data_IF_813179090753
#
_entry.id   IF_813179090753
#
_cell.length_a   1.000
_cell.length_b   1.000
_cell.length_c   1.000
_cell.angle_alpha   90.00
_cell.angle_beta   90.00
_cell.angle_gamma   90.00
#
_symmetry.space_group_name_H-M   'P 1'
#
loop_
_entity.id
_entity.type
_entity.pdbx_description
1 polymer ?
#
# COMPACT_ATOMS: atom_id res chain seq x y z
N UNK A 1 -43.72 1.25 54.24
CA UNK A 1 -43.21 2.12 53.28
C UNK A 1 -44.26 2.13 52.07
N UNK A 2 -44.85 2.76 51.51
CA UNK A 2 -46.04 3.25 50.79
C UNK A 2 -45.46 2.71 49.29
N UNK A 3 -45.95 2.23 48.02
CA UNK A 3 -45.56 1.55 47.50
C UNK A 3 -44.99 2.56 46.13
N UNK A 4 -45.73 3.78 45.90
CA UNK A 4 -45.12 5.23 45.78
C UNK A 4 -43.64 5.54 46.12
N UNK A 5 -43.44 5.30 47.41
CA UNK A 5 -42.28 5.70 47.79
C UNK A 5 -41.03 4.68 46.89
N UNK A 6 -41.24 3.73 46.89
CA UNK A 6 -40.36 2.33 46.24
C UNK A 6 -40.63 2.42 45.05
N UNK A 7 -41.55 2.81 44.15
CA UNK A 7 -41.40 3.34 42.48
C UNK A 7 -40.59 4.67 42.50
N UNK A 8 -40.59 5.48 43.12
CA UNK A 8 -39.70 6.29 43.14
C UNK A 8 -38.25 6.41 43.05
N UNK A 9 -37.32 5.50 44.40
CA UNK A 9 -36.75 5.27 44.62
C UNK A 9 -35.44 4.16 43.47
N UNK A 10 -36.49 2.99 43.00
CA UNK A 10 -35.94 2.21 41.91
C UNK A 10 -36.18 3.39 40.12
N UNK A 11 -36.88 4.28 39.93
CA UNK A 11 -36.73 5.14 39.08
C UNK A 11 -35.72 5.93 39.38
N UNK A 12 -35.16 6.43 40.22
CA UNK A 12 -33.93 7.25 40.08
C UNK A 12 -32.68 6.28 39.87
N UNK A 13 -32.82 5.35 40.50
CA UNK A 13 -32.15 4.06 40.22
C UNK A 13 -31.51 3.90 39.01
N UNK A 14 -32.93 3.47 38.19
CA UNK A 14 -32.60 3.25 36.63
C UNK A 14 -32.00 4.80 36.34
N UNK A 15 -32.46 5.64 36.38
CA UNK A 15 -31.75 7.25 35.56
C UNK A 15 -30.38 7.24 36.02
N UNK A 16 -30.12 6.85 36.99
CA UNK A 16 -28.19 6.55 37.34
C UNK A 16 -27.96 5.69 36.86
N UNK A 17 -28.05 4.62 36.53
CA UNK A 17 -27.31 3.64 36.28
C UNK A 17 -27.39 3.90 34.81
N UNK A 18 -28.82 4.28 33.72
CA UNK A 18 -28.53 4.91 32.29
C UNK A 18 -27.36 5.65 32.29
N UNK A 19 -27.37 6.78 33.29
CA UNK A 19 -26.56 8.11 32.90
C UNK A 19 -25.16 7.59 33.07
N UNK A 20 -24.76 6.61 34.14
CA UNK A 20 -23.84 6.29 33.79
C UNK A 20 -23.16 5.20 33.22
N UNK A 21 -24.24 4.81 32.78
CA UNK A 21 -24.10 3.77 31.04
C UNK A 21 -23.53 4.90 30.01
N UNK A 22 -24.21 6.04 29.67
CA UNK A 22 -24.01 6.64 28.60
C UNK A 22 -22.66 7.56 28.84
N UNK A 23 -22.66 7.85 29.98
CA UNK A 23 -20.97 8.63 30.72
C UNK A 23 -19.82 7.96 30.05
N UNK A 24 -19.85 6.58 30.44
CA UNK A 24 -18.79 5.29 29.62
C UNK A 24 -19.24 5.43 28.19
N UNK A 25 -20.03 5.19 27.61
CA UNK A 25 -20.29 5.18 25.91
C UNK A 25 -19.42 6.90 25.46
N UNK A 26 -19.53 7.81 26.58
CA UNK A 26 -19.08 8.81 26.09
C UNK A 26 -17.77 8.89 26.28
N UNK A 27 -17.18 8.46 27.31
CA UNK A 27 -15.67 8.49 27.39
C UNK A 27 -15.01 7.57 26.71
N UNK A 28 -15.45 6.47 26.40
CA UNK A 28 -15.09 5.25 25.51
C UNK A 28 -14.77 5.92 24.06
N UNK A 29 -15.95 6.95 23.18
CA UNK A 29 -16.12 7.84 22.26
C UNK A 29 -15.12 7.90 22.04
N UNK A 30 -14.95 8.96 23.25
CA UNK A 30 -13.94 10.43 23.44
C UNK A 30 -12.34 9.74 23.12
N UNK A 31 -12.27 8.36 23.77
CA UNK A 31 -10.42 8.14 23.80
C UNK A 31 -10.40 7.56 22.49
N UNK A 32 -11.43 7.12 21.95
CA UNK A 32 -11.09 6.49 20.67
C UNK A 32 -10.88 7.39 19.31
N UNK A 33 -11.67 8.21 19.65
CA UNK A 33 -11.15 9.08 18.73
C UNK A 33 -10.43 10.42 18.96
N UNK A 34 -9.93 10.50 19.81
CA UNK A 34 -8.52 11.16 20.42
C UNK A 34 -7.46 10.32 19.94
N UNK A 35 -7.37 8.69 20.05
CA UNK A 35 -5.96 8.43 19.53
C UNK A 35 -6.18 8.26 18.24
N UNK A 36 -7.64 8.08 17.33
CA UNK A 36 -7.18 7.93 15.88
C UNK A 36 -6.70 9.18 15.31
N UNK A 37 -7.36 10.67 16.42
CA UNK A 37 -6.99 11.83 15.50
C UNK A 37 -4.93 12.15 16.05
N UNK A 38 -5.03 11.17 17.05
CA UNK A 38 -3.73 11.61 17.55
C UNK A 38 -2.31 10.82 16.46
N UNK A 39 -2.89 9.51 16.39
CA UNK A 39 -2.36 8.74 15.32
C UNK A 39 -2.22 9.23 14.05
N UNK A 40 -3.51 9.84 13.70
CA UNK A 40 -3.34 10.59 12.12
C UNK A 40 -2.26 11.85 12.00
N UNK A 41 -2.06 12.40 12.98
CA UNK A 41 -1.43 13.50 12.85
C UNK A 41 0.50 12.97 13.03
N UNK A 42 0.49 11.64 14.07
CA UNK A 42 1.95 11.12 14.12
C UNK A 42 1.80 10.74 12.70
N UNK A 43 1.22 10.00 12.11
CA UNK A 43 1.89 9.80 10.98
C UNK A 43 2.06 10.79 9.60
N UNK A 44 1.21 11.86 9.58
CA UNK A 44 1.19 12.81 8.56
C UNK A 44 3.07 13.08 8.84
N UNK A 45 3.29 13.26 10.39
CA UNK A 45 4.45 14.10 10.88
C UNK A 45 5.55 13.21 10.49
N UNK A 46 5.38 11.28 10.30
CA UNK A 46 6.28 10.74 9.92
C UNK A 46 6.73 10.70 8.65
N UNK A 47 5.23 10.66 8.07
CA UNK A 47 5.75 10.33 6.24
C UNK A 47 6.44 12.04 5.99
N UNK A 48 5.66 13.27 6.73
CA UNK A 48 6.88 14.66 6.35
C UNK A 48 8.82 14.28 6.32
N UNK A 49 8.94 13.59 7.72
CA UNK A 49 10.18 13.82 8.66
C UNK A 49 10.69 13.00 8.34
N UNK A 50 10.02 11.49 7.88
CA UNK A 50 11.35 10.22 7.51
C UNK A 50 10.92 9.53 6.15
N UNK A 51 9.86 9.53 5.67
CA UNK A 51 8.93 8.84 4.50
C UNK A 51 9.62 9.04 3.25
N UNK A 52 9.27 10.75 3.49
CA UNK A 52 9.54 11.16 2.00
C UNK A 52 11.23 11.41 2.20
N UNK A 53 11.93 11.64 2.84
CA UNK A 53 13.70 11.84 3.71
C UNK A 53 14.30 10.26 2.22
N UNK A 54 13.36 9.48 2.44
CA UNK A 54 13.74 8.35 1.71
C UNK A 54 14.02 8.23 -0.12
N UNK A 55 15.37 7.98 -0.28
CA UNK A 55 15.69 8.35 -1.47
C UNK A 55 16.01 6.88 -2.53
N UNK A 56 16.41 6.13 -1.34
CA UNK A 56 16.52 4.48 -2.12
C UNK A 56 15.94 3.54 -1.62
N UNK A 57 15.38 2.79 -2.89
CA UNK A 57 14.32 1.87 -2.82
C UNK A 57 14.86 0.60 -2.79
N UNK A 58 14.23 -0.31 -1.81
CA UNK A 58 14.53 -1.62 -1.82
C UNK A 58 13.84 -2.14 -3.19
N UNK A 59 14.56 -2.82 -3.83
CA UNK A 59 14.22 -3.39 -5.24
C UNK A 59 13.75 -4.40 -5.41
N UNK A 60 13.88 -5.00 -4.44
CA UNK A 60 13.50 -7.06 -4.45
C UNK A 60 11.48 -6.47 -4.34
N UNK A 61 11.37 -5.45 -4.87
CA UNK A 61 9.57 -5.42 -4.73
C UNK A 61 8.76 -6.72 -5.70
N UNK A 62 8.19 -7.09 -5.48
CA UNK A 62 7.29 -8.23 -5.98
C UNK A 62 6.31 -7.49 -6.85
N UNK A 63 6.28 -7.59 -8.02
CA UNK A 63 4.98 -7.26 -9.42
C UNK A 63 4.31 -8.45 -9.82
N UNK A 64 2.84 -8.25 -9.80
CA UNK A 64 1.95 -8.96 -10.00
C UNK A 64 1.85 -8.73 -11.82
N UNK A 65 1.17 -10.26 -12.97
CA UNK A 65 1.59 -10.29 -14.13
C UNK A 65 -0.06 -10.28 -14.41
N UNK A 66 -1.23 -10.14 -14.97
CA UNK A 66 -1.83 -10.46 -15.38
C UNK A 66 -2.35 -10.45 -16.72
N UNK A 67 -2.69 -12.06 -17.67
CA UNK A 67 -3.35 -12.32 -18.84
C UNK A 67 -2.44 -12.54 -19.37
N UNK A 68 -0.90 -12.69 -18.79
CA UNK A 68 0.22 -13.26 -20.08
C UNK A 68 0.18 -14.76 -19.73
N UNK A 69 0.44 -15.86 -20.97
CA UNK A 69 0.73 -16.92 -21.31
C UNK A 69 2.65 -17.31 -20.73
N UNK A 70 2.06 -18.24 -20.13
CA UNK A 70 3.27 -19.32 -19.93
C UNK A 70 4.62 -18.93 -20.97
N UNK A 71 4.70 -19.02 -22.08
CA UNK A 71 5.65 -18.63 -23.49
C UNK A 71 6.08 -17.20 -23.30
N UNK A 72 4.90 -16.30 -22.95
CA UNK A 72 5.56 -14.88 -22.70
C UNK A 72 6.24 -14.97 -21.34
N UNK A 73 5.96 -15.09 -20.23
CA UNK A 73 6.58 -15.25 -19.26
C UNK A 73 7.82 -16.04 -19.26
N UNK A 74 8.52 -16.55 -19.99
CA UNK A 74 9.67 -17.01 -19.83
C UNK A 74 10.95 -15.99 -20.01
N UNK A 75 10.43 -14.32 -20.86
CA UNK A 75 11.84 -13.73 -21.24
C UNK A 75 11.41 -12.47 -20.68
N UNK A 76 10.96 -11.66 -19.62
CA UNK A 76 10.48 -10.45 -19.43
C UNK A 76 11.76 -9.66 -19.11
N UNK A 77 12.31 -8.63 -19.81
CA UNK A 77 13.29 -7.64 -19.87
C UNK A 77 12.94 -6.87 -18.59
N UNK A 78 14.11 -6.07 -17.72
CA UNK A 78 13.36 -4.71 -16.40
C UNK A 78 14.52 -4.41 -17.31
N UNK A 79 14.25 -2.91 -17.43
CA UNK A 79 15.63 -1.99 -18.05
C UNK A 79 15.27 -0.65 -16.46
N UNK A 80 16.32 0.01 -15.96
CA UNK A 80 16.27 0.90 -15.19
C UNK A 80 16.74 1.89 -15.99
N UNK A 81 16.05 3.16 -15.86
CA UNK A 81 16.06 4.38 -16.37
C UNK A 81 16.65 4.87 -15.08
N UNK A 82 17.71 5.61 -15.12
CA UNK A 82 18.14 6.78 -14.84
C UNK A 82 17.98 8.06 -15.57
N UNK A 83 17.53 9.45 -15.00
CA UNK A 83 16.96 10.30 -15.67
C UNK A 83 16.67 10.34 -17.24
N UNK A 84 17.18 10.01 -18.28
CA UNK A 84 16.85 10.08 -19.58
C UNK A 84 17.25 8.93 -20.22
N UNK A 85 18.18 7.99 -19.27
CA UNK A 85 19.33 7.51 -20.35
C UNK A 85 18.88 5.86 -19.62
N UNK A 86 19.18 4.82 -20.63
CA UNK A 86 19.13 3.07 -19.43
C UNK A 86 20.96 2.94 -18.89
N UNK A 87 20.38 2.51 -17.77
CA UNK A 87 21.70 2.42 -17.47
C UNK A 87 21.64 0.85 -16.94
N UNK A 88 20.73 0.25 -16.98
CA UNK A 88 20.46 -1.09 -16.62
C UNK A 88 19.43 -2.09 -17.00
N UNK A 89 19.77 -3.49 -17.51
CA UNK A 89 18.84 -4.03 -18.81
C UNK A 89 19.15 -5.84 -18.13
N UNK A 90 18.48 -6.11 -17.57
CA UNK A 90 18.32 -7.51 -16.98
C UNK A 90 17.08 -8.21 -17.26
N UNK A 91 17.25 -9.80 -17.64
CA UNK A 91 16.09 -10.56 -18.13
C UNK A 91 16.04 -11.41 -16.43
N UNK A 92 14.59 -11.69 -17.06
CA UNK A 92 14.56 -12.64 -16.13
C UNK A 92 13.44 -13.66 -16.24
N UNK A 93 12.92 -14.63 -15.74
CA UNK A 93 11.90 -15.95 -15.87
C UNK A 93 11.15 -15.73 -14.66
N UNK A 94 9.27 -15.94 -15.25
CA UNK A 94 8.76 -15.62 -14.16
C UNK A 94 8.21 -17.20 -14.52
N UNK A 95 8.16 -17.89 -13.52
CA UNK A 95 7.84 -19.06 -13.10
C UNK A 95 6.00 -19.62 -13.07
N UNK A 96 5.31 -19.79 -13.55
CA UNK A 96 3.89 -19.93 -14.02
C UNK A 96 3.50 -20.68 -12.83
N UNK A 97 2.68 -19.85 -11.79
CA UNK A 97 1.81 -20.48 -10.40
C UNK A 97 1.21 -21.24 -11.54
N UNK A 98 1.32 -22.67 -10.71
CA UNK A 98 0.61 -23.99 -10.98
C UNK A 98 -0.79 -23.62 -10.22
N UNK A 99 -1.28 -23.06 -9.37
CA UNK A 99 -2.17 -22.46 -8.76
C UNK A 99 -3.20 -21.26 -8.87
N UNK A 100 -2.38 -20.30 -9.52
CA UNK A 100 -3.63 -19.59 -10.16
C UNK A 100 -2.73 -19.09 -11.51
N UNK A 101 -3.34 -19.60 -13.02
CA UNK A 101 -2.95 -19.60 -13.90
C UNK A 101 -3.16 -18.00 -14.99
N UNK A 102 -4.10 -17.20 -14.36
CA UNK A 102 -4.25 -16.16 -14.54
C UNK A 102 -3.16 -14.99 -13.89
N UNK A 103 -3.37 -15.24 -12.23
CA UNK A 103 -1.77 -14.21 -11.92
C UNK A 103 -1.09 -14.78 -11.60
N UNK A 104 0.28 -14.08 -12.32
CA UNK A 104 1.88 -14.47 -11.82
C UNK A 104 2.58 -13.50 -11.38
N UNK A 105 3.70 -14.04 -10.38
CA UNK A 105 4.19 -12.99 -9.55
C UNK A 105 5.41 -13.40 -10.40
N UNK A 106 6.53 -12.19 -9.98
CA UNK A 106 7.91 -11.77 -10.41
C UNK A 106 8.55 -10.79 -9.60
N UNK A 107 9.72 -11.00 -8.79
CA UNK A 107 10.71 -10.32 -8.34
C UNK A 107 11.00 -9.40 -8.96
N UNK A 108 11.31 -8.23 -9.05
CA UNK A 108 12.12 -6.87 -9.54
C UNK A 108 13.57 -7.06 -9.15
N UNK A 109 14.44 -7.59 -10.37
CA UNK A 109 16.32 -8.25 -10.72
C UNK A 109 16.91 -7.03 -10.02
N UNK A 110 16.27 -6.02 -9.47
CA UNK A 110 17.18 -4.39 -8.81
C UNK A 110 17.76 -4.41 -7.40
N UNK A 111 18.97 -4.58 -6.54
CA UNK A 111 19.16 -4.32 -5.22
C UNK A 111 18.42 -3.40 -4.68
N UNK A 112 18.86 -2.07 -5.27
CA UNK A 112 18.42 -1.19 -4.92
C UNK A 112 18.71 0.16 -6.11
N UNK A 113 17.43 1.31 -6.51
CA UNK A 113 17.75 2.39 -6.94
C UNK A 113 17.01 3.36 -6.22
N UNK A 114 17.02 4.46 -6.98
CA UNK A 114 16.46 5.90 -6.30
C UNK A 114 15.11 5.68 -6.98
N UNK A 115 13.93 6.55 -6.00
CA UNK A 115 12.71 6.68 -6.07
C UNK A 115 12.23 7.78 -7.30
N UNK A 116 12.70 8.55 -8.00
CA UNK A 116 13.35 9.05 -9.03
C UNK A 116 13.52 8.39 -10.39
N UNK A 117 14.01 7.14 -10.03
CA UNK A 117 14.35 6.15 -11.32
C UNK A 117 12.96 5.70 -11.92
N UNK A 118 12.95 5.39 -13.01
CA UNK A 118 12.04 4.35 -13.86
C UNK A 118 12.88 3.59 -14.02
N UNK A 119 11.62 1.71 -13.81
CA UNK A 119 11.42 0.53 -14.62
C UNK A 119 10.53 0.48 -15.05
N UNK A 120 11.23 0.19 -16.18
CA UNK A 120 10.88 -0.14 -18.06
C UNK A 120 10.75 -1.57 -17.81
N UNK A 121 9.49 -2.28 -17.97
CA UNK A 121 9.48 -3.89 -17.92
C UNK A 121 9.07 -4.05 -19.52
N UNK A 122 9.35 -4.81 -20.37
CA UNK A 122 9.15 -5.42 -21.43
C UNK A 122 8.37 -7.44 -21.21
N UNK A 123 7.49 -7.50 -21.27
CA UNK A 123 6.83 -8.57 -21.45
C UNK A 123 5.48 -8.96 -22.02
N UNK A 124 5.86 -10.03 -22.86
CA UNK A 124 4.61 -10.55 -24.16
C UNK A 124 4.40 -9.41 -25.05
N UNK A 125 5.65 -8.57 -25.76
CA UNK A 125 5.44 -7.71 -26.88
C UNK A 125 4.84 -6.04 -26.21
N UNK A 126 5.01 -6.14 -24.90
CA UNK A 126 4.70 -4.88 -24.28
C UNK A 126 5.03 -4.38 -23.26
N UNK A 127 5.43 -2.56 -23.43
CA UNK A 127 5.99 -2.07 -22.06
C UNK A 127 5.40 -1.81 -21.13
N UNK A 128 5.79 -1.63 -20.10
CA UNK A 128 5.12 -0.78 -18.90
C UNK A 128 6.33 -0.58 -18.35
N UNK A 129 5.90 1.03 -17.95
CA UNK A 129 7.14 2.16 -17.69
C UNK A 129 6.40 2.20 -15.98
N UNK A 130 7.34 1.98 -14.96
CA UNK A 130 6.80 1.54 -13.50
C UNK A 130 7.44 2.76 -12.66
N UNK A 131 6.92 4.07 -11.96
CA UNK A 131 7.44 5.23 -11.71
C UNK A 131 7.03 5.67 -10.62
N UNK A 132 6.89 6.62 -9.43
CA UNK A 132 6.47 7.34 -8.56
C UNK A 132 6.55 6.32 -7.15
N UNK A 133 7.76 6.16 -7.08
CA UNK A 133 7.88 4.48 -5.89
C UNK A 133 8.04 5.53 -4.77
N UNK A 134 7.77 5.45 -3.74
CA UNK A 134 7.37 6.38 -2.55
C UNK A 134 7.39 5.57 -1.31
N UNK A 135 7.65 5.98 0.03
CA UNK A 135 7.38 5.42 1.11
C UNK A 135 6.27 5.84 1.77
N UNK A 136 5.27 4.92 2.09
CA UNK A 136 4.19 5.55 3.13
C UNK A 136 4.47 5.42 4.64
N UNK A 137 4.15 6.06 5.27
CA UNK A 137 3.49 6.22 7.21
C UNK A 137 2.38 5.50 7.08
N UNK A 138 2.69 4.17 7.91
CA UNK A 138 1.25 3.71 8.29
C UNK A 138 1.75 2.68 9.68
N UNK A 139 0.44 2.40 9.87
CA UNK A 139 0.41 1.36 11.60
C UNK A 139 -0.31 0.34 10.39
N UNK A 140 0.25 -0.60 11.62
CA UNK A 140 -0.62 -2.02 11.34
C UNK A 140 -1.87 -1.46 12.14
N UNK A 141 -2.86 -2.14 11.72
CA UNK A 141 -4.48 -1.93 12.21
C UNK A 141 -4.77 -3.30 12.76
N UNK A 142 -5.27 -3.56 14.18
CA UNK A 142 -5.68 -4.44 14.91
C UNK A 142 -7.24 -4.26 14.92
N UNK A 143 -7.95 -4.93 15.85
CA UNK A 143 -9.83 -4.84 15.70
C UNK A 143 -10.01 -3.75 16.49
N UNK A 144 -9.13 -3.36 17.78
CA UNK A 144 -8.84 -2.06 17.54
C UNK A 144 -8.74 -0.69 17.59
N UNK A 145 -8.06 -0.62 16.11
CA UNK A 145 -7.24 0.36 15.78
C UNK A 145 -5.74 0.03 15.27
N UNK A 146 -5.27 1.21 15.27
CA UNK A 146 -3.48 0.94 15.41
C UNK A 146 -3.05 0.36 16.35
N UNK A 147 -1.98 -0.83 16.42
CA UNK A 147 -1.04 -1.33 17.00
C UNK A 147 0.41 -0.74 16.45
N UNK A 148 1.18 -0.58 17.35
CA UNK A 148 2.78 -0.59 17.57
C UNK A 148 2.88 0.57 16.99
N UNK A 149 3.98 1.33 16.20
CA UNK A 149 4.82 1.94 15.96
C UNK A 149 4.56 2.61 14.55
N UNK A 150 4.36 3.81 13.96
CA UNK A 150 3.96 4.25 12.52
C UNK A 150 5.37 3.70 11.67
N UNK A 151 5.41 2.76 11.09
CA UNK A 151 6.58 2.69 9.96
C UNK A 151 5.96 3.27 8.66
N UNK A 152 7.59 3.75 7.81
CA UNK A 152 7.29 3.98 6.81
C UNK A 152 7.50 2.09 5.91
N UNK A 153 6.15 1.93 5.05
CA UNK A 153 6.20 0.99 4.28
C UNK A 153 6.84 1.13 3.37
N UNK A 154 7.29 0.11 2.88
CA UNK A 154 7.65 -0.01 1.38
C UNK A 154 6.98 0.29 -0.12
N UNK A 155 6.69 1.43 -0.62
CA UNK A 155 5.97 2.00 -1.23
C UNK A 155 6.47 1.09 -3.07
N UNK A 156 5.83 0.21 -3.55
CA UNK A 156 5.64 0.19 -4.96
C UNK A 156 5.59 1.19 -5.67
N UNK A 157 5.96 1.55 -6.68
CA UNK A 157 5.40 1.89 -8.12
C UNK A 157 3.86 2.63 -7.66
N UNK A 158 3.77 3.80 -7.76
CA UNK A 158 2.52 3.94 -7.66
C UNK A 158 2.02 4.06 -9.10
N UNK A 159 2.57 4.97 -9.54
CA UNK A 159 2.16 4.98 -11.55
C UNK A 159 2.72 3.41 -12.56
N UNK A 160 1.96 3.45 -13.13
CA UNK A 160 1.98 2.53 -14.55
C UNK A 160 1.64 3.72 -15.91
N UNK A 161 2.63 3.27 -16.86
CA UNK A 161 2.16 4.26 -17.66
C UNK A 161 1.93 5.56 -17.64
N UNK A 162 2.65 6.12 -16.51
CA UNK A 162 2.33 7.14 -16.39
C UNK A 162 1.32 7.75 -15.41
N UNK A 163 0.34 6.80 -15.52
CA UNK A 163 -0.96 6.76 -14.77
C UNK A 163 -1.33 6.28 -13.29
N UNK A 164 -1.60 6.64 -12.49
CA UNK A 164 -2.10 6.19 -10.84
C UNK A 164 -2.53 4.90 -11.55
N UNK A 165 -1.86 3.74 -10.30
CA UNK A 165 -1.93 2.47 -10.07
C UNK A 165 -2.15 1.88 -9.36
N UNK A 166 -3.82 1.95 -8.41
CA UNK A 166 -3.91 1.18 -7.52
C UNK A 166 -3.39 0.08 -7.11
N UNK A 167 -3.38 -0.59 -8.17
CA UNK A 167 -3.06 -2.25 -7.41
C UNK A 167 -2.08 -3.38 -7.55
N UNK A 168 -0.90 -2.32 -8.65
CA UNK A 168 0.74 -2.94 -8.88
C UNK A 168 0.39 -3.72 -10.06
N UNK A 169 -0.51 -3.98 -10.42
CA UNK A 169 -0.50 -5.18 -11.27
C UNK A 169 -0.37 -4.83 -12.67
N UNK A 170 0.52 -5.56 -13.42
CA UNK A 170 0.64 -5.12 -14.45
C UNK A 170 -0.44 -6.43 -15.45
N UNK A 171 -1.24 -5.59 -15.93
CA UNK A 171 -2.69 -6.44 -16.96
C UNK A 171 -2.13 -6.16 -18.61
N UNK A 172 -2.04 -7.11 -19.07
CA UNK A 172 -1.99 -7.64 -20.54
C UNK A 172 -2.87 -6.54 -21.50
N UNK A 173 -4.05 -5.90 -20.98
CA UNK A 173 -4.49 -5.37 -21.77
C UNK A 173 -4.10 -3.80 -22.21
N UNK A 174 -3.53 -3.22 -20.88
CA UNK A 174 -2.98 -2.14 -20.76
C UNK A 174 -1.42 -1.44 -21.03
N UNK A 175 -0.90 -3.07 -21.49
CA UNK A 175 0.77 -2.61 -21.94
C UNK A 175 0.32 -1.81 -23.45
N UNK A 176 1.76 -1.32 -23.76
CA UNK A 176 2.25 -0.05 -24.47
C UNK A 176 2.57 -0.73 -25.62
N UNK A 177 1.80 -0.79 -26.51
CA UNK A 177 2.56 -1.58 -27.74
C UNK A 177 3.75 -1.40 -28.83
N UNK A 178 3.60 0.91 -28.56
CA UNK A 178 4.73 1.45 -29.51
C UNK A 178 5.86 1.79 -28.64
N UNK A 179 6.29 1.45 -27.77
CA UNK A 179 6.53 1.95 -26.80
C UNK A 179 8.48 2.06 -27.28
N UNK A 180 9.31 3.82 -27.41
CA UNK A 180 10.26 3.56 -27.54
C UNK A 180 11.34 3.66 -26.56
N UNK A 181 12.14 2.47 -26.55
CA UNK A 181 13.28 2.62 -25.14
C UNK A 181 13.82 3.71 -25.64
N UNK A 182 14.48 4.57 -24.15
CA UNK A 182 15.02 5.66 -24.02
C UNK A 182 16.65 5.25 -24.41
N UNK A 183 17.54 6.30 -24.96
CA UNK A 183 19.05 5.98 -25.53
C UNK A 183 19.81 5.15 -24.10
N UNK A 184 21.05 4.68 -24.20
CA UNK A 184 21.70 3.49 -23.31
C UNK A 184 22.65 5.12 -23.20
#
# INVERSE_FOLDING_TARGET
>A
MTARKIFKVIAIFIAVIIALILLLVAFVWGSVEWNHYSKKKEAIRMQKEVCDTIKTVDGKLTIYLDGFNKKELQKIHFYLQQDKVLTKDTVVSAEPNNNNKDLQTIIMPFENFNVNDKIIVYVGKRFYVLSGFSYTAGYNYGMFGPVGSCECRGGGYEKINEKESGSGTLIKKYGLLDYQLPPK
#
